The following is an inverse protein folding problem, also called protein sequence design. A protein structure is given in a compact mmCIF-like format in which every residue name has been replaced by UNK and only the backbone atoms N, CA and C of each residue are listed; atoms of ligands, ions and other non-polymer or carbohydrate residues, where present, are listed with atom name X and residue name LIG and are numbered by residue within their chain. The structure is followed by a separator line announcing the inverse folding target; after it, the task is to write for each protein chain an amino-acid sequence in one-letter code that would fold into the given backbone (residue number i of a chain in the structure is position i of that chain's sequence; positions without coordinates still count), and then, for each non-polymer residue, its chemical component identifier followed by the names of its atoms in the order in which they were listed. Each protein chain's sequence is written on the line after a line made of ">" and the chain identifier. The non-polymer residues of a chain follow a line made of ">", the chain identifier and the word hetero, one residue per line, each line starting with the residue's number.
data_IF_302752501156
#
_entry.id   IF_302752501156
#
_cell.length_a   1.000
_cell.length_b   1.000
_cell.length_c   1.000
_cell.angle_alpha   90.00
_cell.angle_beta   90.00
_cell.angle_gamma   90.00
#
_symmetry.space_group_name_H-M   'P 1'
#
loop_
_entity.id
_entity.type
_entity.pdbx_description
1 polymer ?
#
# COMPACT_ATOMS: atom_id res chain seq x y z
N UNK A 1 33.91 -45.72 -53.50
CA UNK A 1 33.17 -45.53 -52.14
C UNK A 1 31.72 -44.87 -52.30
N UNK A 2 31.33 -45.67 -51.20
CA UNK A 2 29.78 -46.19 -51.46
C UNK A 2 28.67 -45.16 -51.63
N UNK A 3 27.24 -45.27 -51.94
CA UNK A 3 26.19 -44.58 -52.06
C UNK A 3 25.41 -44.14 -50.75
N UNK A 4 24.26 -43.22 -50.86
CA UNK A 4 23.20 -42.79 -49.98
C UNK A 4 22.31 -42.13 -50.10
N UNK A 5 21.25 -42.29 -51.14
CA UNK A 5 20.39 -41.41 -50.77
C UNK A 5 18.99 -42.35 -49.40
N UNK A 6 18.52 -41.39 -48.98
CA UNK A 6 17.40 -41.43 -47.72
C UNK A 6 16.83 -39.98 -47.55
N UNK A 7 15.64 -39.26 -48.13
CA UNK A 7 14.63 -39.38 -48.21
C UNK A 7 13.55 -39.11 -46.34
N UNK A 8 13.54 -38.20 -46.40
CA UNK A 8 12.32 -37.60 -45.37
C UNK A 8 11.89 -37.73 -44.14
N UNK A 9 11.89 -36.99 -43.62
CA UNK A 9 10.82 -36.89 -42.25
C UNK A 9 10.69 -35.41 -41.57
N UNK A 10 9.60 -34.92 -42.02
CA UNK A 10 9.32 -33.49 -41.01
C UNK A 10 8.73 -34.16 -39.75
N UNK A 11 8.91 -33.62 -38.86
CA UNK A 11 8.49 -33.54 -37.61
C UNK A 11 8.98 -32.49 -36.75
N UNK A 12 7.66 -31.16 -36.74
CA UNK A 12 8.14 -30.10 -35.99
C UNK A 12 7.86 -30.23 -34.37
N UNK A 13 8.59 -30.15 -33.42
CA UNK A 13 7.93 -30.15 -32.54
C UNK A 13 8.28 -28.96 -31.50
N UNK A 14 7.55 -27.73 -32.12
CA UNK A 14 7.29 -26.12 -31.21
C UNK A 14 6.98 -26.78 -29.57
N UNK A 15 7.73 -26.52 -28.93
CA UNK A 15 7.31 -26.89 -27.52
C UNK A 15 6.51 -25.45 -27.41
N UNK A 16 5.51 -25.33 -27.62
CA UNK A 16 4.70 -24.00 -27.03
C UNK A 16 4.47 -24.42 -25.23
N UNK A 17 5.68 -23.94 -24.51
CA UNK A 17 5.36 -23.97 -22.94
C UNK A 17 4.73 -23.08 -22.61
N UNK A 18 2.80 -23.37 -22.45
CA UNK A 18 2.06 -22.34 -21.80
C UNK A 18 2.48 -21.71 -20.42
N UNK A 19 2.61 -20.57 -20.63
CA UNK A 19 3.63 -19.94 -19.23
C UNK A 19 2.07 -19.35 -18.41
N UNK A 20 1.50 -20.35 -18.09
CA UNK A 20 0.09 -19.71 -17.37
C UNK A 20 0.57 -18.96 -16.09
N UNK A 21 1.61 -17.36 -16.89
CA UNK A 21 1.44 -16.62 -15.99
C UNK A 21 0.43 -16.07 -14.79
N UNK A 22 0.40 -16.44 -13.69
CA UNK A 22 -0.66 -15.53 -12.96
C UNK A 22 -0.10 -14.42 -12.79
N UNK A 23 -1.14 -13.25 -13.46
CA UNK A 23 -0.73 -11.57 -13.57
C UNK A 23 -1.23 -11.89 -12.08
N UNK A 24 -0.07 -11.89 -10.98
CA UNK A 24 -0.33 -10.73 -9.79
C UNK A 24 -0.63 -9.09 -10.70
N UNK A 25 -1.89 -9.02 -10.77
CA UNK A 25 -2.23 -7.87 -10.71
C UNK A 25 -2.10 -7.43 -9.48
N UNK A 26 -1.07 -6.31 -9.36
CA UNK A 26 -0.66 -5.48 -7.49
C UNK A 26 -1.85 -4.82 -7.98
N UNK A 27 -2.85 -5.20 -6.81
CA UNK A 27 -4.11 -4.62 -6.87
C UNK A 27 -3.72 -3.11 -5.61
N UNK A 28 -4.08 -2.23 -6.33
CA UNK A 28 -3.54 -0.78 -5.64
C UNK A 28 -4.16 -0.52 -4.84
N UNK A 29 -4.09 0.07 -3.65
CA UNK A 29 -4.57 0.52 -1.88
C UNK A 29 -5.85 1.15 -2.68
N UNK A 30 -5.85 1.83 -3.90
CA UNK A 30 -6.85 2.79 -4.18
C UNK A 30 -8.03 2.34 -4.36
N UNK A 31 -7.94 0.86 -4.55
CA UNK A 31 -9.41 0.34 -4.22
C UNK A 31 -9.66 -0.27 -3.00
N UNK A 32 -9.28 0.10 -2.07
CA UNK A 32 -9.89 -0.59 -0.75
C UNK A 32 -10.50 0.29 -0.04
N UNK A 33 -11.34 -0.24 1.14
CA UNK A 33 -12.41 0.15 1.72
C UNK A 33 -11.62 1.45 2.36
N UNK A 34 -10.49 1.07 2.66
CA UNK A 34 -8.94 1.96 3.23
C UNK A 34 -8.62 3.56 2.71
N UNK A 35 -9.10 3.55 1.31
CA UNK A 35 -8.30 4.16 0.73
C UNK A 35 -8.37 5.94 0.91
N UNK A 36 -9.38 6.67 1.18
CA UNK A 36 -9.31 7.46 2.07
C UNK A 36 -8.92 7.92 3.21
N UNK A 37 -8.34 6.87 3.80
CA UNK A 37 -7.73 6.89 5.16
C UNK A 37 -5.81 6.76 4.60
N UNK A 38 -5.78 6.27 3.96
CA UNK A 38 -4.24 6.27 3.42
C UNK A 38 -4.18 7.42 2.50
N UNK A 39 -5.22 8.58 1.88
CA UNK A 39 -4.64 9.51 1.46
C UNK A 39 -5.12 10.37 2.36
N UNK A 40 -5.69 10.31 3.70
CA UNK A 40 -5.54 11.92 4.15
C UNK A 40 -4.28 11.33 5.61
N UNK A 41 -4.11 10.31 5.46
CA UNK A 41 -2.79 10.03 6.05
C UNK A 41 -1.74 10.16 5.77
N UNK A 42 -1.48 10.24 4.05
CA UNK A 42 -0.74 10.46 3.70
C UNK A 42 0.09 12.47 3.45
N UNK A 43 -1.59 13.07 3.63
CA UNK A 43 -1.34 14.28 3.53
C UNK A 43 -1.17 14.76 4.82
N UNK A 44 -1.52 14.21 6.07
CA UNK A 44 -0.98 14.64 7.21
C UNK A 44 0.83 14.75 7.24
N UNK A 45 1.30 13.42 6.27
CA UNK A 45 2.56 13.63 6.74
C UNK A 45 3.19 14.20 6.17
N UNK A 46 2.56 14.64 4.75
CA UNK A 46 3.14 15.84 3.99
C UNK A 46 3.14 16.81 4.34
N UNK A 47 2.21 17.34 5.08
CA UNK A 47 2.11 19.11 5.70
C UNK A 47 3.07 18.67 7.53
N UNK A 48 2.97 17.80 7.63
CA UNK A 48 4.44 17.33 8.40
C UNK A 48 5.29 18.14 8.34
N UNK A 49 5.82 16.96 7.16
CA UNK A 49 7.42 17.34 6.42
C UNK A 49 7.63 18.76 5.89
N UNK A 50 6.77 19.16 5.63
CA UNK A 50 6.48 20.70 4.96
C UNK A 50 6.28 21.81 6.26
N UNK A 51 5.96 21.50 7.32
CA UNK A 51 5.96 22.23 8.33
C UNK A 51 7.81 22.26 9.00
N UNK A 52 8.48 20.73 8.96
CA UNK A 52 9.51 20.66 9.87
C UNK A 52 10.37 21.68 9.03
N UNK A 53 10.47 21.60 7.53
CA UNK A 53 11.20 21.55 5.91
C UNK A 53 10.89 23.62 6.23
N UNK A 54 9.99 23.85 6.26
CA UNK A 54 9.88 25.53 6.20
C UNK A 54 9.04 25.88 7.67
N UNK A 55 9.43 25.55 8.83
CA UNK A 55 9.47 26.20 10.07
C UNK A 55 8.22 26.41 10.38
N UNK A 56 7.11 25.92 9.90
CA UNK A 56 6.03 26.42 10.06
C UNK A 56 4.76 25.39 10.81
N UNK A 57 5.67 24.78 11.83
CA UNK A 57 4.74 24.26 12.87
C UNK A 57 3.35 24.60 13.37
N UNK A 58 3.30 26.07 13.66
CA UNK A 58 2.04 26.68 13.95
C UNK A 58 0.76 26.67 12.99
N UNK A 59 1.16 26.46 11.76
CA UNK A 59 0.09 26.13 10.63
C UNK A 59 -0.02 24.96 10.68
N UNK A 60 0.68 23.63 10.66
CA UNK A 60 0.36 22.42 11.50
C UNK A 60 -0.57 22.03 12.14
N UNK A 61 -0.48 22.67 12.87
CA UNK A 61 -0.79 22.77 14.66
C UNK A 61 -2.37 23.58 14.03
N UNK A 62 -2.65 24.02 13.51
CA UNK A 62 -4.53 24.78 13.62
C UNK A 62 -4.84 23.98 12.45
N UNK A 63 -4.20 23.17 11.51
CA UNK A 63 -4.92 22.20 10.62
C UNK A 63 -5.59 20.52 11.14
N UNK A 64 -4.65 20.62 12.23
CA UNK A 64 -4.44 19.37 13.02
C UNK A 64 -5.72 19.62 13.94
N UNK A 65 -6.00 21.01 14.57
CA UNK A 65 -6.72 21.31 15.20
C UNK A 65 -8.22 21.31 14.67
N UNK A 66 -8.63 21.87 13.74
CA UNK A 66 -9.74 22.30 12.76
C UNK A 66 -10.21 20.83 12.35
N UNK A 67 -9.21 19.91 11.75
CA UNK A 67 -9.79 18.71 11.38
C UNK A 67 -9.54 17.25 12.29
N UNK A 68 -9.03 17.83 13.51
CA UNK A 68 -9.21 16.80 14.87
C UNK A 68 -10.08 15.35 14.78
N UNK A 69 -10.98 15.80 14.15
CA UNK A 69 -12.08 14.56 14.39
C UNK A 69 -11.87 13.83 13.17
N UNK A 70 -12.11 14.52 11.96
CA UNK A 70 -11.59 13.49 10.43
C UNK A 70 -10.24 12.97 10.86
N UNK A 71 -9.60 13.50 11.13
CA UNK A 71 -7.91 12.82 11.23
C UNK A 71 -7.81 11.60 11.99
N UNK A 72 -8.42 11.44 13.33
CA UNK A 72 -8.43 10.62 14.31
C UNK A 72 -10.18 9.49 13.56
N UNK A 73 -10.54 9.86 12.81
CA UNK A 73 -11.44 8.76 12.45
C UNK A 73 -10.76 8.07 11.22
N UNK A 74 -10.20 8.58 10.67
CA UNK A 74 -9.26 8.16 9.24
C UNK A 74 -8.11 7.22 10.08
N UNK A 75 -7.24 8.07 11.05
CA UNK A 75 -6.44 6.91 11.80
C UNK A 75 -6.81 5.58 11.98
N UNK A 76 -8.20 5.97 12.69
CA UNK A 76 -8.99 4.31 13.34
C UNK A 76 -9.28 3.54 12.03
N UNK A 77 -9.90 3.92 10.72
CA UNK A 77 -9.91 3.67 9.37
C UNK A 77 -8.91 2.66 9.30
N UNK A 78 -7.61 3.49 9.42
CA UNK A 78 -6.29 3.00 8.77
C UNK A 78 -5.77 1.88 9.64
N UNK A 79 -5.85 2.15 10.68
CA UNK A 79 -5.36 0.98 12.05
C UNK A 79 -6.45 -0.09 11.92
N UNK A 80 -8.08 -0.15 11.68
CA UNK A 80 -8.92 -1.06 11.01
C UNK A 80 -8.03 -1.95 10.29
N UNK A 81 -7.85 -1.64 9.04
CA UNK A 81 -7.06 -1.88 7.66
C UNK A 81 -6.30 -2.71 7.89
N UNK A 82 -5.35 -2.78 8.57
CA UNK A 82 -4.11 -3.14 9.21
C UNK A 82 -4.20 -4.22 9.99
N UNK A 83 -5.11 -4.29 10.77
CA UNK A 83 -5.99 -5.32 11.22
C UNK A 83 -6.23 -6.20 10.78
N UNK A 84 -7.32 -5.72 10.09
CA UNK A 84 -7.67 -7.03 9.14
C UNK A 84 -7.10 -7.59 8.20
N UNK A 85 -5.76 -7.03 7.41
CA UNK A 85 -5.24 -7.18 6.11
C UNK A 85 -3.99 -8.18 7.39
N UNK A 86 -3.09 -7.79 8.13
CA UNK A 86 -1.99 -8.52 8.61
C UNK A 86 -2.42 -9.20 10.29
N UNK A 87 -3.07 -9.08 10.38
CA UNK A 87 -4.03 -9.73 11.84
C UNK A 87 -2.51 -9.33 12.61
N UNK A 88 -1.62 -10.47 13.14
CA UNK A 88 -1.04 -10.18 14.41
C UNK A 88 0.18 -9.53 13.96
N UNK A 89 0.64 -9.12 12.83
CA UNK A 89 1.46 -8.21 12.03
C UNK A 89 1.10 -6.49 11.94
N UNK A 90 -0.32 -6.18 12.32
CA UNK A 90 -0.50 -5.05 11.76
C UNK A 90 -0.22 -3.69 12.36
N UNK A 91 0.47 -3.75 13.86
CA UNK A 91 1.18 -2.72 14.43
C UNK A 91 2.26 -2.56 13.67
N UNK A 92 3.45 -3.82 13.22
CA UNK A 92 4.56 -3.88 12.57
C UNK A 92 4.21 -3.07 10.61
N UNK A 93 3.58 -3.75 10.60
CA UNK A 93 2.90 -3.34 8.78
C UNK A 93 2.47 -1.47 9.02
N UNK A 94 1.36 -1.22 9.66
CA UNK A 94 1.09 0.19 10.20
C UNK A 94 2.39 1.29 10.43
N UNK A 95 3.69 0.83 11.26
CA UNK A 95 4.38 2.08 11.78
C UNK A 95 5.70 1.55 10.79
N UNK A 96 5.71 0.54 9.61
CA UNK A 96 6.39 0.28 8.55
C UNK A 96 5.80 0.94 7.62
N UNK A 97 4.78 0.96 7.17
CA UNK A 97 3.89 2.00 6.54
C UNK A 97 4.19 3.45 6.72
N UNK A 98 3.84 3.99 7.95
CA UNK A 98 4.12 5.38 8.40
C UNK A 98 5.66 5.78 8.08
N UNK A 99 6.37 5.03 8.79
CA UNK A 99 8.10 4.89 8.55
C UNK A 99 8.26 5.18 7.22
N UNK A 100 7.90 4.57 6.33
CA UNK A 100 8.32 4.73 4.97
C UNK A 100 7.60 5.74 4.46
N UNK A 101 6.40 6.24 4.50
CA UNK A 101 5.59 7.13 4.12
C UNK A 101 6.22 8.84 4.50
N UNK A 102 6.71 8.93 5.94
CA UNK A 102 7.57 9.93 6.06
C UNK A 102 9.45 10.48 5.55
N UNK A 103 9.70 9.01 5.00
CA UNK A 103 11.40 8.88 4.20
C UNK A 103 10.83 8.96 2.90
N UNK A 104 9.66 9.27 2.37
CA UNK A 104 9.69 9.44 0.99
C UNK A 104 9.44 10.77 0.65
N UNK A 105 8.52 10.74 1.53
CA UNK A 105 8.19 12.45 1.43
C UNK A 105 9.51 13.49 1.99
N UNK A 106 10.53 13.13 2.92
CA UNK A 106 11.27 13.90 3.26
C UNK A 106 12.19 13.57 2.59
N UNK A 107 12.70 12.62 1.89
CA UNK A 107 13.59 12.67 1.01
C UNK A 107 13.40 13.55 -0.33
N UNK A 108 12.14 13.45 -1.06
CA UNK A 108 11.41 14.54 -1.58
C UNK A 108 11.72 15.79 -1.42
N UNK A 109 11.12 16.59 -0.23
CA UNK A 109 11.62 17.93 0.00
C UNK A 109 13.13 18.21 0.12
N UNK A 110 13.95 17.07 0.70
CA UNK A 110 15.46 16.88 0.70
C UNK A 110 16.19 17.51 -1.15
N UNK A 111 15.80 16.32 -1.70
CA UNK A 111 15.90 16.53 -3.34
C UNK A 111 15.62 17.80 -4.12
N UNK A 112 14.47 18.79 -3.28
CA UNK A 112 14.07 19.55 -3.98
C UNK A 112 14.21 20.85 -3.56
N UNK A 113 15.35 21.22 -2.36
CA UNK A 113 16.32 22.17 -1.64
C UNK A 113 14.77 23.31 -1.44
N UNK A 114 15.48 24.54 -1.63
CA UNK A 114 14.39 25.49 -1.27
C UNK A 114 13.38 25.79 -1.78
N UNK A 115 13.20 25.44 -3.28
CA UNK A 115 12.04 25.31 -3.86
C UNK A 115 10.80 24.44 -3.39
N UNK A 116 11.27 23.30 -2.56
CA UNK A 116 10.34 22.48 -1.80
C UNK A 116 9.07 23.43 -0.84
N UNK A 117 9.68 24.71 -0.41
CA UNK A 117 8.62 25.34 0.42
C UNK A 117 8.18 26.99 -0.16
N UNK A 118 8.22 27.23 -1.48
CA UNK A 118 7.86 27.67 -2.48
C UNK A 118 6.29 27.51 -2.78
N UNK A 119 6.89 25.75 -2.94
CA UNK A 119 6.00 24.74 -3.70
C UNK A 119 4.19 24.21 -2.94
N UNK A 120 4.86 24.12 -1.78
CA UNK A 120 4.44 23.52 0.04
C UNK A 120 3.55 24.26 0.52
N UNK A 121 4.27 25.45 0.73
CA UNK A 121 3.59 26.03 1.71
C UNK A 121 2.16 26.55 2.01
N UNK A 122 2.04 26.80 0.46
CA UNK A 122 0.53 27.11 0.49
C UNK A 122 -0.50 26.30 0.48
N UNK A 123 -0.15 25.33 0.41
CA UNK A 123 -0.85 23.86 0.74
C UNK A 123 -1.75 24.08 2.34
N UNK A 124 -1.05 24.53 3.22
CA UNK A 124 -1.66 24.94 4.68
C UNK A 124 -3.07 25.80 4.38
N UNK A 125 -2.86 27.22 3.33
CA UNK A 125 -3.49 28.28 3.27
C UNK A 125 -4.95 27.37 2.45
N UNK A 126 -4.32 26.86 1.35
CA UNK A 126 -5.44 25.80 0.99
C UNK A 126 -6.24 25.13 2.24
N UNK A 127 -5.70 24.03 2.48
CA UNK A 127 -6.34 23.04 3.44
C UNK A 127 -7.11 23.96 4.56
N UNK A 128 -6.46 25.14 5.45
CA UNK A 128 -7.35 25.49 6.24
C UNK A 128 -8.42 26.61 5.54
N UNK A 129 -8.90 26.51 4.52
CA UNK A 129 -9.83 27.25 3.72
C UNK A 129 -11.13 26.03 3.35
N UNK A 130 -10.77 24.85 3.82
CA UNK A 130 -11.95 23.61 3.61
C UNK A 130 -13.03 23.90 4.59
N UNK A 131 -14.26 23.65 4.21
CA UNK A 131 -15.49 24.05 4.85
C UNK A 131 -15.77 23.15 5.72
N UNK A 132 -15.52 21.91 5.15
CA UNK A 132 -15.50 20.14 6.28
C UNK A 132 -14.80 19.28 5.65
N UNK A 133 -15.15 18.24 6.80
CA UNK A 133 -14.04 17.11 7.19
C UNK A 133 -14.31 16.57 5.31
N UNK A 134 -15.25 16.25 4.72
CA UNK A 134 -15.57 15.67 3.80
C UNK A 134 -14.47 16.21 2.34
N UNK A 135 -14.48 17.70 3.03
CA UNK A 135 -13.68 18.45 1.45
C UNK A 135 -11.90 18.17 1.89
N UNK A 136 -11.31 18.08 3.16
CA UNK A 136 -10.04 17.28 3.59
C UNK A 136 -9.96 16.50 2.62
N UNK A 137 -10.91 15.19 2.66
CA UNK A 137 -10.77 13.79 1.53
C UNK A 137 -10.39 13.96 0.10
N UNK A 138 -11.12 14.78 -0.12
CA UNK A 138 -11.31 15.35 -1.63
C UNK A 138 -10.22 15.97 -2.34
N UNK A 139 -9.60 17.01 -1.19
CA UNK A 139 -8.74 17.76 -1.28
C UNK A 139 -7.13 16.96 -1.20
N UNK A 140 -6.92 15.74 -0.25
CA UNK A 140 -6.09 14.82 -0.01
C UNK A 140 -5.81 13.48 -1.19
N UNK A 141 -6.77 13.10 -1.78
CA UNK A 141 -7.10 12.39 -3.03
C UNK A 141 -6.32 13.38 -4.28
N UNK A 142 -6.67 14.52 -4.41
CA UNK A 142 -6.89 15.12 -5.66
C UNK A 142 -4.77 15.84 -5.28
N UNK A 143 -4.20 15.98 -4.56
CA UNK A 143 -3.07 16.40 -4.61
C UNK A 143 -1.93 15.52 -4.87
N UNK A 144 -2.33 14.76 -5.12
CA UNK A 144 -1.23 13.44 -5.41
C UNK A 144 -0.07 13.09 -4.79
N UNK A 145 -0.32 12.94 -3.14
CA UNK A 145 0.92 13.23 -2.41
C UNK A 145 1.40 11.67 -2.36
N UNK A 146 2.41 11.81 -2.39
CA UNK A 146 3.67 10.50 -2.52
C UNK A 146 3.34 9.81 -1.08
N UNK A 147 3.09 8.58 -1.69
CA UNK A 147 2.82 7.35 -0.96
C UNK A 147 4.42 6.67 -1.39
N UNK A 148 4.32 5.63 -0.20
CA UNK A 148 5.29 4.30 -0.03
C UNK A 148 5.16 3.65 -1.56
N UNK A 149 5.87 2.48 -1.49
CA UNK A 149 5.74 1.60 -2.89
C UNK A 149 4.90 0.45 -2.15
N UNK A 150 4.99 -0.12 -0.45
CA UNK A 150 4.09 -0.75 0.10
C UNK A 150 2.45 -0.40 -0.28
N UNK A 151 2.50 0.78 -0.36
CA UNK A 151 1.07 1.04 -0.51
C UNK A 151 0.41 0.97 -2.28
N UNK A 152 1.08 0.89 -2.74
CA UNK A 152 0.78 0.22 -4.01
C UNK A 152 0.49 -1.65 -4.11
N UNK A 153 1.46 -2.35 -3.14
CA UNK A 153 1.46 -3.80 -2.85
C UNK A 153 0.16 -4.47 -2.17
N UNK A 154 -0.69 -3.55 -1.82
CA UNK A 154 -2.31 -3.83 -1.07
C UNK A 154 -2.57 -4.75 -1.37
N UNK A 155 -2.02 -5.70 -1.71
CA UNK A 155 -2.20 -7.80 -1.68
C UNK A 155 -1.89 -8.19 -0.23
N UNK A 156 -2.93 -8.27 0.27
CA UNK A 156 -2.81 -8.89 1.37
C UNK A 156 -2.19 -10.16 1.28
N UNK A 157 -0.94 -10.68 2.08
CA UNK A 157 -0.01 -12.34 1.93
C UNK A 157 -1.87 -13.22 1.53
N UNK A 158 -1.54 -13.41 0.62
CA UNK A 158 -2.77 -14.93 0.42
C UNK A 158 -2.23 -15.87 1.41
N UNK A 159 -3.56 -15.91 2.90
CA UNK A 159 -3.42 -16.67 4.07
C UNK A 159 -3.73 -18.03 3.08
N UNK A 160 -2.67 -18.54 3.15
CA UNK A 160 -2.50 -20.23 2.95
C UNK A 160 -3.52 -20.62 4.02
N UNK A 161 -4.43 -21.12 3.82
CA UNK A 161 -5.51 -21.75 4.37
C UNK A 161 -4.93 -22.85 4.24
N UNK A 162 -3.80 -23.40 4.83
CA UNK A 162 -3.15 -24.87 5.18
C UNK A 162 -4.80 -25.60 5.92
N UNK A 163 -5.01 -25.96 4.90
CA UNK A 163 -6.52 -27.15 5.37
C UNK A 163 -5.81 -28.17 5.66
N UNK A 164 -5.09 -28.18 6.79
CA UNK A 164 -5.13 -28.93 7.64
C UNK A 164 -5.96 -29.84 7.95
N UNK A 165 -6.42 -30.56 6.81
CA UNK A 165 -7.47 -31.91 6.93
C UNK A 165 -7.07 -32.84 7.61
N UNK A 166 -7.28 -32.65 9.18
CA UNK A 166 -6.65 -33.36 10.45
C UNK A 166 -7.63 -34.55 10.41
N UNK A 167 -6.82 -35.78 9.42
CA UNK A 167 -7.67 -36.86 9.16
C UNK A 167 -7.42 -37.49 10.90
N UNK A 168 -8.48 -37.50 11.06
CA UNK A 168 -8.80 -37.47 12.89
C UNK A 168 -9.75 -39.00 12.21
N UNK A 169 -9.68 -40.09 12.02
CA UNK A 169 -10.16 -40.99 11.39
C UNK A 169 -8.98 -42.24 11.30
N UNK A 170 -8.57 -42.62 11.93
CA UNK A 170 -8.53 -44.48 12.30
C UNK A 170 -7.02 -44.68 12.99
N UNK A 171 -7.95 -44.29 14.50
CA UNK A 171 -6.54 -45.03 15.59
C UNK A 171 -8.37 -45.72 16.34
N UNK A 172 -8.68 -46.32 16.03
CA UNK A 172 -9.46 -47.25 16.80
C UNK A 172 -9.61 -48.96 15.71
N UNK A 173 -9.47 -49.64 16.76
CA UNK A 173 -9.77 -51.03 16.43
C UNK A 173 -9.24 -51.67 14.92
N UNK A 174 -7.56 -52.52 15.34
CA UNK A 174 -7.64 -53.79 15.12
C UNK A 174 -6.28 -53.83 15.73
N UNK A 175 -6.39 -54.61 17.34
CA UNK A 175 -5.14 -55.02 17.83
C UNK A 175 -6.27 -56.30 18.14
N UNK A 176 -5.30 -57.73 18.37
CA UNK A 176 -6.23 -58.78 18.36
C UNK A 176 -7.41 -59.12 18.31
N UNK A 177 -7.46 -59.92 17.63
CA UNK A 177 -8.07 -61.59 17.80
C UNK A 177 -6.93 -62.63 16.89
#
# INVERSE_FOLDING_TARGET
>A
MSTGLFRLAIAGVVSLGLTAGSGAFAASCSGSPAAEAFDVQGLKSELMVTALSCKAQDRYNAVMEKFRTKLLAEEQRLNTYFRTTYGKRAQIEHDDYITQLANVQSEKSLQSGTIFCDQRIGMFDEVIALDDEHDLSKYALAKDITQPATFETCAAPAVEKTTETRSRARRRTARKA
#
